data_IF_952900684500
#
_entry.id   IF_952900684500
#
_cell.length_a   1.000
_cell.length_b   1.000
_cell.length_c   1.000
_cell.angle_alpha   90.00
_cell.angle_beta   90.00
_cell.angle_gamma   90.00
#
_symmetry.space_group_name_H-M   'P 1'
#
loop_
_entity.id
_entity.type
_entity.pdbx_description
1 polymer ?
#
# COMPACT_ATOMS: atom_id res chain seq x y z
N UNK A 1 46.92 -28.17 5.57
CA UNK A 1 46.59 -26.77 4.78
C UNK A 1 45.58 -26.85 3.77
N UNK A 2 46.81 -27.44 2.74
CA UNK A 2 45.81 -27.39 1.25
C UNK A 2 44.82 -28.04 1.46
N UNK A 3 44.73 -29.14 2.27
CA UNK A 3 43.33 -30.41 2.41
C UNK A 3 42.01 -29.24 2.52
N UNK A 4 42.41 -28.38 3.43
CA UNK A 4 41.21 -27.51 4.61
C UNK A 4 40.63 -26.71 3.45
N UNK A 5 42.01 -25.89 2.72
CA UNK A 5 41.38 -24.65 1.45
C UNK A 5 40.42 -25.44 0.61
N UNK A 6 40.85 -27.06 0.08
CA UNK A 6 40.46 -27.18 -0.89
C UNK A 6 38.91 -27.74 -0.43
N UNK A 7 38.70 -28.21 0.28
CA UNK A 7 37.29 -28.04 1.43
C UNK A 7 36.48 -27.16 1.53
N UNK A 8 36.78 -26.15 1.74
CA UNK A 8 36.43 -24.94 1.82
C UNK A 8 35.77 -24.43 0.19
N UNK A 9 36.97 -24.43 -0.83
CA UNK A 9 36.58 -24.13 -2.04
C UNK A 9 35.17 -25.00 -2.72
N UNK A 10 35.41 -26.21 -2.60
CA UNK A 10 34.64 -27.31 -2.85
C UNK A 10 33.22 -26.84 -1.80
N UNK A 11 33.19 -26.44 -0.85
CA UNK A 11 31.54 -26.77 0.00
C UNK A 11 30.97 -25.04 -0.22
N UNK A 12 31.87 -23.96 -1.03
CA UNK A 12 31.41 -22.80 -1.13
C UNK A 12 30.88 -23.39 -2.33
N UNK A 13 31.84 -23.50 -3.69
CA UNK A 13 31.16 -23.87 -5.08
C UNK A 13 29.84 -24.69 -4.93
N UNK A 14 29.68 -25.77 -4.21
CA UNK A 14 28.04 -26.78 -3.68
C UNK A 14 27.05 -25.51 -2.94
N UNK A 15 27.12 -24.85 -2.32
CA UNK A 15 26.90 -23.89 -1.36
C UNK A 15 25.92 -22.68 -2.76
N UNK A 16 26.67 -22.40 -3.61
CA UNK A 16 26.96 -21.73 -4.94
C UNK A 16 25.80 -22.10 -5.60
N UNK A 17 25.60 -23.19 -6.43
CA UNK A 17 25.42 -23.88 -6.94
C UNK A 17 23.73 -24.30 -6.40
N UNK A 18 23.63 -24.75 -5.55
CA UNK A 18 22.60 -25.34 -4.44
C UNK A 18 21.49 -23.42 -4.25
N UNK A 19 22.40 -22.72 -4.51
CA UNK A 19 21.49 -21.23 -4.14
C UNK A 19 21.12 -21.00 -5.57
N UNK A 20 22.24 -20.89 -6.52
CA UNK A 20 21.86 -20.42 -8.05
C UNK A 20 20.30 -21.26 -8.74
N UNK A 21 20.22 -22.34 -8.09
CA UNK A 21 19.17 -24.13 -8.70
C UNK A 21 18.37 -23.24 -8.04
N UNK A 22 18.07 -23.04 -6.63
CA UNK A 22 16.86 -22.47 -5.97
C UNK A 22 16.52 -21.04 -6.43
N UNK A 23 17.06 -20.25 -6.57
CA UNK A 23 16.75 -18.54 -7.15
C UNK A 23 16.29 -18.93 -8.56
N UNK A 24 17.11 -19.86 -9.46
CA UNK A 24 16.62 -20.11 -10.99
C UNK A 24 15.03 -21.19 -10.76
N UNK A 25 14.86 -21.95 -9.61
CA UNK A 25 13.38 -22.38 -9.30
C UNK A 25 12.36 -21.91 -8.80
N UNK A 26 12.92 -20.50 -7.90
CA UNK A 26 11.89 -19.66 -7.72
C UNK A 26 11.47 -18.60 -9.02
N UNK A 27 12.40 -18.08 -10.15
CA UNK A 27 12.46 -17.40 -10.87
C UNK A 27 11.34 -18.04 -12.16
N UNK A 28 11.40 -19.81 -12.04
CA UNK A 28 10.58 -20.27 -13.14
C UNK A 28 9.06 -20.60 -12.21
N UNK A 29 8.88 -20.46 -10.80
CA UNK A 29 7.63 -21.20 -10.36
C UNK A 29 7.08 -19.44 -9.73
N UNK A 30 7.82 -18.73 -9.69
CA UNK A 30 7.28 -17.00 -9.10
C UNK A 30 5.51 -16.58 -9.91
N UNK A 31 4.67 -16.51 -9.17
CA UNK A 31 3.44 -16.08 -9.32
C UNK A 31 3.36 -14.59 -9.47
N UNK A 32 4.13 -13.72 -8.56
CA UNK A 32 4.54 -12.49 -8.60
C UNK A 32 5.74 -11.72 -9.65
N UNK A 33 5.30 -10.90 -10.43
CA UNK A 33 6.19 -10.00 -10.69
C UNK A 33 7.41 -9.31 -9.91
N UNK A 34 6.85 -9.09 -8.40
CA UNK A 34 7.98 -8.52 -7.42
C UNK A 34 8.98 -9.79 -7.04
N UNK A 35 8.74 -10.73 -6.92
CA UNK A 35 9.45 -12.13 -6.79
C UNK A 35 10.07 -12.61 -7.66
N UNK A 36 9.68 -12.37 -9.00
CA UNK A 36 10.57 -12.93 -9.95
C UNK A 36 12.02 -11.86 -9.89
N UNK A 37 11.75 -10.07 -9.94
CA UNK A 37 12.91 -9.45 -9.86
C UNK A 37 13.59 -9.60 -8.38
N UNK A 38 12.92 -9.88 -7.40
CA UNK A 38 13.85 -9.95 -6.33
C UNK A 38 14.87 -11.90 -6.52
N UNK A 39 14.24 -12.76 -7.26
CA UNK A 39 15.19 -14.10 -7.87
C UNK A 39 16.26 -13.45 -8.03
N UNK A 40 15.52 -12.51 -9.74
CA UNK A 40 17.30 -12.18 -10.38
C UNK A 40 18.19 -11.71 -9.70
N UNK A 41 17.79 -10.83 -8.29
CA UNK A 41 19.07 -10.14 -7.33
C UNK A 41 19.41 -11.23 -6.70
N UNK A 42 19.23 -12.32 -6.26
CA UNK A 42 19.76 -13.39 -6.12
C UNK A 42 20.63 -14.27 -6.80
N UNK A 43 20.08 -14.22 -7.98
CA UNK A 43 20.84 -14.77 -9.01
C UNK A 43 22.40 -14.40 -9.18
N UNK A 44 21.77 -12.35 -9.15
CA UNK A 44 23.19 -11.76 -9.20
C UNK A 44 23.80 -12.03 -8.18
N UNK A 45 23.64 -11.63 -7.25
CA UNK A 45 24.04 -11.56 -5.58
C UNK A 45 25.34 -13.37 -5.83
N UNK A 46 24.83 -13.93 -6.22
CA UNK A 46 25.13 -15.64 -6.35
C UNK A 46 26.67 -15.56 -7.34
N UNK A 47 26.17 -14.79 -8.22
CA UNK A 47 27.09 -14.54 -9.13
C UNK A 47 28.25 -13.48 -8.83
N UNK A 48 27.89 -12.62 -8.38
CA UNK A 48 29.26 -11.80 -7.22
C UNK A 48 29.59 -13.16 -6.36
N UNK A 49 29.65 -13.26 -5.77
CA UNK A 49 29.88 -14.15 -4.65
C UNK A 49 30.68 -15.26 -5.60
N UNK A 50 30.66 -16.12 -6.68
CA UNK A 50 30.60 -17.10 -7.46
C UNK A 50 32.41 -16.57 -7.61
N UNK A 51 31.93 -15.00 -8.63
CA UNK A 51 33.31 -14.50 -8.80
C UNK A 51 34.30 -13.82 -8.57
N UNK A 52 33.60 -13.69 -6.89
CA UNK A 52 34.50 -13.56 -5.72
C UNK A 52 35.60 -14.79 -5.22
N UNK A 53 34.55 -16.18 -5.23
CA UNK A 53 35.69 -17.21 -5.43
C UNK A 53 36.65 -17.67 -6.42
N UNK A 54 36.27 -17.02 -7.21
CA UNK A 54 37.26 -17.11 -8.39
C UNK A 54 38.39 -15.85 -8.32
N UNK A 55 38.51 -15.09 -7.83
CA UNK A 55 39.26 -13.70 -7.23
C UNK A 55 40.11 -14.93 -6.11
N UNK A 56 39.87 -15.30 -4.82
CA UNK A 56 40.24 -16.36 -4.55
C UNK A 56 40.78 -17.51 -4.84
N UNK A 57 40.48 -18.39 -5.52
CA UNK A 57 41.32 -19.37 -6.48
C UNK A 57 42.71 -18.99 -7.41
N UNK A 58 42.18 -18.10 -8.40
CA UNK A 58 42.94 -17.12 -9.10
C UNK A 58 44.32 -16.43 -8.58
N UNK A 59 43.74 -16.24 -7.53
CA UNK A 59 44.77 -14.90 -6.86
C UNK A 59 44.83 -13.57 -7.33
N UNK A 60 43.95 -13.38 -8.58
CA UNK A 60 44.26 -12.55 -9.24
C UNK A 60 42.98 -11.00 -8.99
N UNK A 61 43.44 -10.22 -9.31
CA UNK A 61 42.47 -9.26 -8.91
C UNK A 61 41.46 -8.27 -9.89
N UNK A 62 42.23 -8.94 -10.39
CA UNK A 62 41.44 -7.86 -12.41
C UNK A 62 40.24 -8.59 -11.89
N UNK A 63 39.63 -8.97 -11.44
CA UNK A 63 37.87 -9.17 -11.65
C UNK A 63 36.93 -8.53 -10.58
N UNK A 64 38.08 -7.97 -9.48
CA UNK A 64 37.83 -6.88 -8.51
C UNK A 64 36.73 -5.77 -8.72
N UNK A 65 37.02 -4.97 -9.71
CA UNK A 65 36.35 -4.15 -10.61
C UNK A 65 34.92 -4.57 -10.93
N UNK A 66 34.64 -6.07 -11.37
CA UNK A 66 33.64 -6.31 -12.07
C UNK A 66 32.79 -7.07 -10.55
N UNK A 67 33.34 -7.16 -9.78
CA UNK A 67 32.11 -7.45 -8.11
C UNK A 67 32.01 -6.14 -7.70
N UNK A 68 32.39 -5.21 -8.40
CA UNK A 68 31.87 -3.68 -7.61
C UNK A 68 30.83 -3.40 -8.39
N UNK A 69 30.98 -3.69 -9.85
CA UNK A 69 29.82 -2.75 -11.38
C UNK A 69 28.38 -3.65 -10.97
N UNK A 70 28.65 -5.23 -10.53
CA UNK A 70 27.80 -6.22 -10.71
C UNK A 70 26.85 -5.91 -8.90
N UNK A 71 27.39 -5.73 -7.99
CA UNK A 71 27.02 -5.22 -6.79
C UNK A 71 26.03 -4.48 -6.54
N UNK A 72 26.53 -3.21 -7.59
CA UNK A 72 25.78 -2.15 -7.81
C UNK A 72 24.59 -1.96 -8.65
N UNK A 73 24.95 -3.49 -9.97
CA UNK A 73 23.64 -3.18 -10.78
C UNK A 73 22.54 -4.04 -10.17
N UNK A 74 23.12 -5.71 -9.01
CA UNK A 74 22.21 -6.46 -9.12
C UNK A 74 21.38 -5.71 -7.20
N UNK A 75 22.23 -4.51 -6.56
CA UNK A 75 21.21 -3.94 -5.44
C UNK A 75 20.24 -3.22 -6.16
N UNK A 76 21.28 -1.77 -6.92
CA UNK A 76 19.63 -1.17 -7.60
C UNK A 76 18.87 -1.23 -8.52
N UNK A 77 18.70 -2.36 -9.31
CA UNK A 77 17.23 -2.96 -9.80
C UNK A 77 16.21 -2.97 -8.81
N UNK A 78 15.93 -3.94 -7.45
CA UNK A 78 15.24 -3.89 -6.92
C UNK A 78 14.97 -2.47 -6.20
N UNK A 79 15.94 -1.99 -5.86
CA UNK A 79 15.14 -0.58 -4.65
C UNK A 79 15.01 0.41 -5.47
N UNK A 80 15.14 0.24 -7.02
CA UNK A 80 14.32 1.33 -7.71
C UNK A 80 12.79 1.18 -7.91
N UNK A 81 12.83 -0.14 -7.96
CA UNK A 81 11.44 -0.78 -8.40
C UNK A 81 10.61 -0.87 -6.95
N UNK A 82 11.24 -0.85 -5.85
CA UNK A 82 10.29 -0.89 -4.35
C UNK A 82 9.94 0.86 -4.17
N UNK A 83 10.81 1.40 -4.52
CA UNK A 83 10.93 3.05 -4.26
C UNK A 83 9.73 3.49 -5.41
N UNK A 84 9.55 2.94 -6.55
CA UNK A 84 8.10 3.34 -7.87
C UNK A 84 7.03 2.94 -7.53
N UNK A 85 6.96 1.60 -6.61
CA UNK A 85 5.18 0.96 -6.08
C UNK A 85 5.04 1.95 -5.12
N UNK A 86 5.95 2.47 -3.93
CA UNK A 86 5.76 2.95 -2.68
C UNK A 86 5.28 4.43 -3.33
N UNK A 87 5.86 5.32 -4.33
CA UNK A 87 5.39 6.38 -4.77
C UNK A 87 4.16 5.97 -5.75
N UNK A 88 3.64 5.05 -6.40
CA UNK A 88 2.59 5.11 -7.46
C UNK A 88 1.53 4.65 -6.57
N UNK A 89 1.56 4.06 -4.67
CA UNK A 89 0.74 4.11 -4.08
C UNK A 89 0.11 5.08 -3.31
N UNK A 90 1.14 6.14 -3.20
CA UNK A 90 0.82 7.09 -2.43
C UNK A 90 -0.22 8.52 -3.54
N UNK A 91 0.36 8.30 -4.98
CA UNK A 91 -0.08 9.15 -6.01
C UNK A 91 -1.61 8.17 -5.98
N UNK A 92 -2.09 7.32 -6.27
CA UNK A 92 -2.97 6.42 -6.53
C UNK A 92 -4.58 6.47 -4.83
N UNK A 93 -3.86 7.01 -4.07
CA UNK A 93 -4.29 7.41 -2.75
C UNK A 93 -4.96 8.44 -2.73
N UNK A 94 -3.70 9.50 -3.22
CA UNK A 94 -4.18 11.19 -3.05
C UNK A 94 -5.36 11.10 -4.51
N UNK A 95 -5.70 10.43 -5.80
CA UNK A 95 -6.30 10.52 -6.64
C UNK A 95 -7.75 10.07 -5.98
N UNK A 96 -7.76 8.94 -5.18
CA UNK A 96 -8.74 7.88 -4.72
C UNK A 96 -9.44 9.21 -3.56
N UNK A 97 -8.68 9.38 -2.70
CA UNK A 97 -9.67 11.10 -2.16
C UNK A 97 -10.03 11.98 -2.94
N UNK A 98 -9.23 12.13 -4.21
CA UNK A 98 -9.88 13.36 -5.07
C UNK A 98 -11.38 13.35 -5.53
N UNK A 99 -11.38 11.68 -5.95
CA UNK A 99 -12.80 11.57 -6.51
C UNK A 99 -13.67 10.79 -5.70
N UNK A 100 -13.63 10.43 -4.08
CA UNK A 100 -14.25 10.10 -3.18
C UNK A 100 -14.53 11.37 -2.55
N UNK A 101 -13.81 12.58 -2.95
CA UNK A 101 -14.08 13.50 -2.20
C UNK A 101 -15.13 14.68 -2.65
N UNK A 102 -14.81 14.53 -4.14
CA UNK A 102 -15.67 14.75 -5.63
C UNK A 102 -17.40 14.38 -5.59
N UNK A 103 -17.43 12.99 -5.09
CA UNK A 103 -18.71 12.08 -4.58
C UNK A 103 -19.64 12.69 -3.56
N UNK A 104 -18.79 12.87 -2.34
CA UNK A 104 -19.38 13.26 -1.14
C UNK A 104 -19.47 14.84 -1.33
N UNK A 105 -18.85 15.59 -2.12
CA UNK A 105 -19.28 16.92 -2.12
C UNK A 105 -20.98 17.03 -3.00
N UNK A 106 -20.61 16.24 -4.28
CA UNK A 106 -22.18 16.06 -4.68
C UNK A 106 -23.30 15.43 -4.05
N UNK A 107 -23.00 14.74 -3.58
CA UNK A 107 -23.93 13.76 -2.56
C UNK A 107 -24.79 15.10 -1.74
N UNK A 108 -23.53 15.94 -0.88
CA UNK A 108 -24.54 16.73 -0.03
C UNK A 108 -24.88 17.93 -0.74
N UNK A 109 -23.95 18.49 -2.10
CA UNK A 109 -25.03 19.49 -2.97
C UNK A 109 -26.42 19.13 -3.07
N UNK A 110 -26.58 17.94 -3.80
CA UNK A 110 -27.89 16.68 -3.67
C UNK A 110 -28.90 16.75 -2.88
N UNK A 111 -28.31 16.61 -1.54
CA UNK A 111 -29.27 16.92 -0.20
C UNK A 111 -29.36 18.37 0.03
N UNK A 112 -28.46 18.84 -0.16
CA UNK A 112 -28.98 20.82 -0.17
C UNK A 112 -30.28 21.50 -1.34
N UNK A 113 -30.37 20.35 -2.56
CA UNK A 113 -31.05 20.79 -3.40
C UNK A 113 -32.69 20.17 -2.87
N UNK A 114 -32.32 19.03 -3.00
CA UNK A 114 -33.48 18.50 -2.37
C UNK A 114 -33.96 19.43 -1.06
N UNK A 115 -33.38 19.28 -0.36
CA UNK A 115 -34.22 20.22 0.91
C UNK A 115 -34.22 21.49 0.65
N UNK A 116 -33.72 22.59 -0.14
CA UNK A 116 -34.38 23.43 -0.71
C UNK A 116 -35.63 23.37 -1.46
N UNK A 117 -35.83 22.30 -2.79
CA UNK A 117 -36.94 22.01 -2.99
C UNK A 117 -38.47 21.97 -1.81
N UNK A 118 -37.52 21.17 -1.12
CA UNK A 118 -38.86 20.37 0.09
C UNK A 118 -39.16 21.79 0.87
N UNK A 119 -38.19 23.13 1.04
CA UNK A 119 -38.36 23.76 1.85
C UNK A 119 -39.44 25.01 0.67
N UNK A 120 -39.03 25.00 -0.42
CA UNK A 120 -39.76 25.40 -1.16
C UNK A 120 -41.23 25.09 -1.01
N UNK A 121 -41.75 23.57 -1.31
CA UNK A 121 -43.02 23.20 -1.52
C UNK A 121 -43.70 23.82 -0.21
N UNK A 122 -43.47 23.31 0.77
CA UNK A 122 -43.64 24.30 2.39
C UNK A 122 -44.19 25.60 1.79
N UNK A 123 -43.11 26.49 1.43
CA UNK A 123 -43.44 27.76 1.52
C UNK A 123 -44.98 28.58 0.25
N UNK A 124 -44.89 27.15 -0.56
CA UNK A 124 -46.25 27.23 -1.60
C UNK A 124 -47.52 27.02 -0.40
N UNK A 125 -47.38 26.16 0.24
CA UNK A 125 -48.67 26.01 1.70
C UNK A 125 -48.60 27.53 1.80
N UNK A 126 -50.03 28.00 1.65
CA UNK A 126 -50.35 29.67 1.92
C UNK A 126 -50.70 29.67 3.78
N UNK A 127 -51.22 30.76 4.33
CA UNK A 127 -50.89 30.76 5.80
C UNK A 127 -52.32 30.25 6.68
N UNK A 128 -52.64 28.88 6.00
CA UNK A 128 -53.84 27.98 6.60
C UNK A 128 -53.21 27.66 8.26
N UNK A 129 -52.04 26.95 8.32
CA UNK A 129 -50.91 26.86 9.43
C UNK A 129 -50.48 27.53 10.54
N UNK A 130 -50.91 28.40 10.55
CA UNK A 130 -50.82 29.55 12.15
C UNK A 130 -51.99 29.51 12.69
N UNK A 131 -53.19 29.18 11.93
CA UNK A 131 -54.74 29.06 12.70
C UNK A 131 -54.46 27.80 13.52
N UNK A 132 -53.89 27.14 13.64
CA UNK A 132 -53.93 25.44 14.33
C UNK A 132 -53.12 25.88 15.75
N UNK A 133 -51.97 26.51 15.90
CA UNK A 133 -51.35 26.72 16.82
C UNK A 133 -51.61 27.26 18.24
N UNK A 134 -52.65 28.67 17.81
CA UNK A 134 -53.09 29.44 18.66
C UNK A 134 -54.35 28.21 19.52
N UNK A 135 -55.05 27.75 18.69
CA UNK A 135 -56.17 26.88 19.16
C UNK A 135 -55.72 25.53 20.43
N UNK A 136 -54.19 25.67 20.44
CA UNK A 136 -53.87 24.51 21.23
C UNK A 136 -53.27 25.22 22.75
N UNK A 137 -53.06 26.72 22.92
CA UNK A 137 -52.78 26.74 23.97
C UNK A 137 -53.76 27.72 25.26
N UNK A 138 -54.72 27.37 24.67
CA UNK A 138 -56.51 27.50 25.53
C UNK A 138 -56.54 26.49 26.26
N UNK A 139 -55.66 24.95 26.21
CA UNK A 139 -56.52 24.01 26.33
C UNK A 139 -55.59 23.00 27.71
N UNK A 140 -54.58 23.57 28.44
CA UNK A 140 -53.91 23.55 29.76
C UNK A 140 -54.01 24.41 30.84
N UNK A 141 -55.37 24.53 31.58
CA UNK A 141 -55.92 24.81 32.37
C UNK A 141 -56.29 23.63 33.37
N UNK A 142 -55.78 22.23 33.30
CA UNK A 142 -55.88 21.26 34.34
C UNK A 142 -55.04 20.77 34.87
N UNK A 143 -54.89 20.65 36.26
CA UNK A 143 -54.24 19.83 37.14
C UNK A 143 -53.22 19.93 37.85
N UNK A 144 -53.31 21.32 38.49
CA UNK A 144 -52.22 21.47 39.90
C UNK A 144 -52.85 19.93 40.80
N UNK A 145 -52.25 19.59 41.60
CA UNK A 145 -52.02 18.98 42.64
C UNK A 145 -51.53 17.41 42.62
N UNK A 146 -50.72 16.68 42.32
CA UNK A 146 -49.96 15.84 43.07
C UNK A 146 -48.41 15.72 43.68
N UNK A 147 -47.89 16.96 44.05
CA UNK A 147 -46.81 17.43 44.90
C UNK A 147 -47.19 16.81 46.40
N UNK A 148 -47.43 15.41 46.59
CA UNK A 148 -47.45 14.91 47.63
C UNK A 148 -47.36 13.58 48.49
N UNK A 149 -46.59 12.68 47.94
CA UNK A 149 -46.71 11.17 48.61
C UNK A 149 -44.80 10.74 48.25
N UNK A 150 -43.85 11.06 48.43
CA UNK A 150 -43.89 9.77 49.99
C UNK A 150 -43.12 8.47 49.64
#
# INVERSE_FOLDING_TARGET
MTMVIGVAHALTLVLLVVAAVMALARMAMGPSSLDRSIATDLLTAVTVAGTGLYVVISGSTTALPVLVVLSLIGFTGPVAIARLISFRSAQVRDLRRSTAGAGAASQTRGSLERAADAAQACATVGPEAEQTWDDAEDGEDLDADTEGRR
#
